data_IF_955150524384
#
_entry.id   IF_955150524384
#
_cell.length_a   1.000
_cell.length_b   1.000
_cell.length_c   1.000
_cell.angle_alpha   90.00
_cell.angle_beta   90.00
_cell.angle_gamma   90.00
#
_symmetry.space_group_name_H-M   'P 1'
#
loop_
_entity.id
_entity.type
_entity.pdbx_description
1 polymer ?
#
# COMPACT_ATOMS: atom_id res chain seq x y z
N UNK A 1 -13.44 -17.43 25.24
CA UNK A 1 -13.54 -18.80 23.51
C UNK A 1 -12.96 -18.02 22.14
N UNK A 2 -12.18 -16.72 22.40
CA UNK A 2 -11.40 -16.27 21.58
C UNK A 2 -9.64 -16.60 21.70
N UNK A 3 -9.51 -17.53 22.73
CA UNK A 3 -8.22 -17.89 23.33
C UNK A 3 -8.01 -19.34 22.46
N UNK A 4 -9.62 -20.32 22.67
CA UNK A 4 -9.48 -21.68 22.27
C UNK A 4 -9.89 -21.72 20.77
N UNK A 5 -10.70 -20.86 20.05
CA UNK A 5 -10.35 -20.60 18.51
C UNK A 5 -9.00 -19.92 17.75
N UNK A 6 -8.25 -19.88 18.70
CA UNK A 6 -6.78 -19.35 18.83
C UNK A 6 -5.70 -20.72 18.49
N UNK A 7 -6.36 -21.55 19.85
CA UNK A 7 -5.64 -22.64 19.76
C UNK A 7 -5.62 -23.90 18.67
N UNK A 8 -6.91 -23.51 18.25
CA UNK A 8 -7.27 -24.68 17.38
C UNK A 8 -7.06 -24.43 15.68
N UNK A 9 -6.78 -23.15 15.63
CA UNK A 9 -6.18 -22.56 14.00
C UNK A 9 -4.47 -23.07 14.70
N UNK A 10 -3.78 -22.79 15.51
CA UNK A 10 -2.50 -23.28 16.45
C UNK A 10 -2.62 -24.78 15.71
N UNK A 11 -3.44 -25.58 16.15
CA UNK A 11 -3.38 -27.11 15.83
C UNK A 11 -3.45 -27.25 14.62
N UNK A 12 -4.60 -26.60 13.49
CA UNK A 12 -4.49 -26.61 12.34
C UNK A 12 -3.13 -26.27 11.19
N UNK A 13 -2.45 -25.23 12.50
CA UNK A 13 -1.38 -24.71 11.03
C UNK A 13 -0.23 -25.85 11.26
N UNK A 14 0.07 -26.36 12.68
CA UNK A 14 0.55 -27.31 12.85
C UNK A 14 0.17 -28.77 12.46
N UNK A 15 -0.63 -29.27 12.40
CA UNK A 15 -1.22 -30.51 11.62
C UNK A 15 -1.21 -29.99 10.20
N UNK A 16 -1.30 -29.15 9.56
CA UNK A 16 -1.02 -29.33 7.78
C UNK A 16 0.63 -28.91 7.57
N UNK A 17 1.42 -29.04 8.91
CA UNK A 17 2.98 -29.03 8.72
C UNK A 17 2.80 -30.98 9.08
N UNK A 18 2.20 -31.44 9.61
CA UNK A 18 2.28 -32.74 9.76
C UNK A 18 1.97 -33.68 8.53
N UNK A 19 0.95 -33.85 8.13
CA UNK A 19 -0.37 -34.62 7.14
C UNK A 19 0.86 -34.52 5.30
N UNK A 20 1.62 -33.23 5.33
CA UNK A 20 2.51 -33.32 4.19
C UNK A 20 3.83 -33.65 4.23
N UNK A 21 4.36 -34.75 4.87
CA UNK A 21 5.49 -35.02 4.97
C UNK A 21 5.37 -36.68 4.59
N UNK A 22 3.73 -36.90 4.29
CA UNK A 22 3.87 -38.38 3.52
C UNK A 22 2.44 -38.30 3.02
N UNK A 23 3.09 -38.29 1.34
CA UNK A 23 2.09 -39.00 0.72
C UNK A 23 1.97 -38.08 -0.76
N UNK A 24 2.74 -39.01 -1.45
CA UNK A 24 2.68 -38.50 -3.21
C UNK A 24 1.46 -39.04 -3.47
N UNK A 25 0.35 -38.07 -3.85
CA UNK A 25 -0.91 -38.51 -5.23
C UNK A 25 -0.92 -37.42 -5.93
N UNK A 26 -0.55 -37.87 -7.35
CA UNK A 26 -0.51 -37.13 -8.20
C UNK A 26 -2.13 -37.34 -8.69
N UNK A 27 -2.37 -35.74 -9.05
CA UNK A 27 -3.69 -35.55 -9.13
C UNK A 27 -3.86 -34.53 -10.59
N UNK A 28 -3.43 -35.20 -11.40
CA UNK A 28 -3.91 -34.46 -12.70
C UNK A 28 -5.23 -33.09 -12.88
N UNK A 29 -5.10 -31.91 -12.74
CA UNK A 29 -5.85 -31.27 -13.00
C UNK A 29 -5.89 -30.64 -14.61
N UNK A 30 -6.36 -30.87 -15.93
CA UNK A 30 -6.32 -30.66 -16.98
C UNK A 30 -6.64 -29.49 -16.47
N UNK A 31 -6.02 -28.24 -17.38
CA UNK A 31 -7.03 -26.72 -17.36
C UNK A 31 -7.59 -26.87 -19.10
N UNK A 32 -8.73 -26.35 -19.19
CA UNK A 32 -9.42 -26.32 -20.17
C UNK A 32 -8.90 -24.85 -21.11
N UNK A 33 -8.50 -25.62 -22.20
CA UNK A 33 -8.17 -25.03 -23.29
C UNK A 33 -9.40 -24.02 -23.99
N UNK A 34 -9.25 -22.60 -23.38
CA UNK A 34 -9.80 -21.88 -24.28
C UNK A 34 -9.78 -21.65 -25.79
N UNK A 35 -10.53 -22.79 -26.38
CA UNK A 35 -10.12 -22.43 -28.29
C UNK A 35 -10.67 -20.97 -28.77
N UNK A 36 -9.77 -20.48 -29.54
CA UNK A 36 -9.65 -19.26 -30.04
C UNK A 36 -11.36 -19.27 -30.95
N UNK A 37 -11.85 -17.89 -30.77
CA UNK A 37 -12.90 -17.60 -31.62
C UNK A 37 -12.46 -16.61 -32.23
N UNK A 38 -12.01 -16.57 -33.90
CA UNK A 38 -11.79 -15.24 -34.13
C UNK A 38 -13.07 -14.78 -35.16
N UNK A 39 -13.35 -12.75 -34.55
CA UNK A 39 -14.00 -12.50 -35.04
C UNK A 39 -13.49 -10.86 -35.21
N UNK A 40 -13.60 -10.24 -36.76
CA UNK A 40 -13.25 -9.30 -37.00
C UNK A 40 -13.18 -7.70 -36.13
N UNK A 41 -12.99 -6.64 -36.24
CA UNK A 41 -12.86 -5.27 -35.49
C UNK A 41 -13.42 -4.27 -36.53
N UNK A 42 -14.76 -4.40 -35.53
CA UNK A 42 -15.28 -2.65 -36.45
C UNK A 42 -16.12 -2.26 -34.97
N UNK A 43 -16.07 -1.09 -33.85
CA UNK A 43 -16.90 -0.93 -33.58
C UNK A 43 -15.99 -0.79 -31.79
N UNK A 44 -15.14 -0.03 -32.08
CA UNK A 44 -14.51 0.44 -30.25
C UNK A 44 -14.64 1.87 -30.40
N UNK A 45 -15.26 2.65 -30.50
CA UNK A 45 -15.18 4.31 -30.14
C UNK A 45 -16.49 4.98 -29.48
N UNK A 46 -17.16 4.08 -28.53
CA UNK A 46 -18.21 4.73 -27.87
C UNK A 46 -19.06 4.32 -26.25
N UNK A 47 -18.17 3.38 -25.90
CA UNK A 47 -18.34 2.95 -24.53
C UNK A 47 -16.97 3.44 -23.54
N UNK A 48 -15.91 4.31 -23.69
CA UNK A 48 -15.41 4.65 -22.71
C UNK A 48 -15.31 6.57 -22.93
N UNK A 49 -16.54 6.70 -22.48
CA UNK A 49 -16.89 8.43 -22.15
C UNK A 49 -17.20 8.36 -20.67
N UNK A 50 -17.55 7.32 -20.36
CA UNK A 50 -18.79 6.75 -18.82
C UNK A 50 -17.75 6.75 -17.13
N UNK A 51 -16.35 6.81 -17.58
CA UNK A 51 -15.73 6.29 -16.57
C UNK A 51 -15.14 7.14 -15.86
N UNK A 52 -14.92 8.43 -16.78
CA UNK A 52 -14.42 9.49 -16.46
C UNK A 52 -15.52 10.98 -15.64
N UNK A 53 -16.50 10.87 -15.79
CA UNK A 53 -17.33 11.73 -14.72
C UNK A 53 -17.44 11.07 -13.58
N UNK A 54 -17.37 9.93 -13.51
CA UNK A 54 -17.73 9.37 -12.04
C UNK A 54 -16.73 9.93 -10.40
N UNK A 55 -15.40 10.42 -10.91
CA UNK A 55 -14.81 11.04 -10.01
C UNK A 55 -14.92 12.96 -9.87
N UNK A 56 -15.59 13.24 -10.36
CA UNK A 56 -16.30 14.55 -9.85
C UNK A 56 -17.39 14.73 -9.51
N UNK A 57 -18.28 14.19 -9.46
CA UNK A 57 -19.33 14.90 -8.67
C UNK A 57 -19.93 14.19 -7.04
N UNK A 58 -19.13 14.01 -6.71
CA UNK A 58 -19.22 13.39 -5.15
C UNK A 58 -18.36 14.57 -3.81
N UNK A 59 -18.10 16.17 -4.50
CA UNK A 59 -18.56 17.57 -4.35
C UNK A 59 -19.74 17.98 -3.79
N UNK A 60 -20.67 17.14 -3.11
CA UNK A 60 -21.64 18.27 -2.47
C UNK A 60 -22.65 17.64 -1.75
N UNK A 61 -23.39 18.24 -0.75
CA UNK A 61 -24.23 17.62 1.09
C UNK A 61 -23.18 16.54 1.64
N UNK A 62 -22.81 17.43 2.70
CA UNK A 62 -23.04 17.17 3.94
C UNK A 62 -23.61 18.38 4.92
N UNK A 63 -24.97 18.74 4.60
CA UNK A 63 -26.02 19.42 5.57
C UNK A 63 -26.40 18.32 7.01
N UNK A 64 -25.93 18.70 8.03
CA UNK A 64 -26.17 17.82 9.17
C UNK A 64 -25.37 18.18 10.59
N UNK A 65 -26.43 19.05 11.39
CA UNK A 65 -25.83 19.75 12.70
C UNK A 65 -25.23 18.96 13.66
N UNK A 66 -24.51 20.01 14.45
CA UNK A 66 -24.04 19.57 15.52
C UNK A 66 -23.69 20.75 16.23
N UNK A 67 -24.57 21.31 17.15
CA UNK A 67 -24.83 21.82 18.40
C UNK A 67 -23.45 22.17 19.22
N UNK A 68 -23.00 23.83 18.94
CA UNK A 68 -21.73 24.09 19.90
C UNK A 68 -22.80 24.84 21.14
N UNK A 69 -21.97 24.57 22.04
CA UNK A 69 -22.04 25.52 23.45
C UNK A 69 -21.88 26.74 23.00
N UNK A 70 -23.07 27.57 23.78
CA UNK A 70 -22.46 29.24 23.66
C UNK A 70 -21.79 29.29 24.42
N UNK A 71 -20.84 30.36 24.48
CA UNK A 71 -19.68 30.67 25.18
C UNK A 71 -20.19 32.29 25.57
N UNK A 72 -20.41 33.01 26.45
CA UNK A 72 -20.54 34.57 26.49
C UNK A 72 -19.44 35.47 26.37
N UNK A 73 -19.99 36.56 26.10
CA UNK A 73 -19.19 37.63 25.76
C UNK A 73 -18.78 38.45 27.03
N UNK A 74 -17.53 39.06 26.98
CA UNK A 74 -17.45 40.48 27.67
C UNK A 74 -16.97 41.28 26.60
N UNK A 75 -17.76 42.43 26.98
CA UNK A 75 -17.24 43.94 26.19
C UNK A 75 -16.33 44.51 26.89
N UNK A 76 -15.04 45.11 26.37
CA UNK A 76 -14.81 46.59 27.30
C UNK A 76 -14.09 47.30 25.92
N UNK A 77 -14.69 48.81 25.63
CA UNK A 77 -14.16 49.55 24.83
C UNK A 77 -13.63 50.97 25.29
N UNK A 78 -13.00 51.46 25.04
CA UNK A 78 -12.17 51.96 23.81
C UNK A 78 -10.88 52.73 24.13
N UNK A 79 -9.89 53.35 24.21
CA UNK A 79 -8.92 53.85 23.73
C UNK A 79 -7.83 54.32 22.84
N UNK A 80 -8.10 55.73 21.93
CA UNK A 80 -7.29 56.08 21.28
C UNK A 80 -6.45 55.76 20.44
N UNK A 81 -6.81 56.09 18.80
CA UNK A 81 -6.19 56.92 18.24
C UNK A 81 -4.55 57.26 17.31
N UNK A 82 -3.82 56.66 16.67
CA UNK A 82 -3.13 57.10 16.24
C UNK A 82 -3.10 56.73 14.34
N UNK A 83 -2.88 57.80 13.95
CA UNK A 83 -3.16 57.85 11.85
C UNK A 83 -2.03 57.70 11.26
N UNK A 84 -1.57 56.70 10.59
CA UNK A 84 -0.80 56.53 9.12
C UNK A 84 -1.20 55.89 8.11
N UNK A 85 -1.35 56.67 6.67
CA UNK A 85 -1.21 56.26 5.85
C UNK A 85 -1.14 55.04 4.47
N UNK A 86 -2.02 55.43 3.59
CA UNK A 86 -2.58 54.07 2.67
C UNK A 86 -0.95 54.16 1.91
N UNK A 87 -1.26 52.65 1.11
CA UNK A 87 -0.16 52.37 0.15
C UNK A 87 -0.26 50.72 -0.32
N UNK A 88 -0.37 50.58 -1.50
CA UNK A 88 -1.32 49.76 -1.79
C UNK A 88 -0.61 47.81 -1.74
N UNK A 89 -2.07 47.26 -1.03
CA UNK A 89 -2.46 46.33 -2.40
C UNK A 89 -1.28 44.85 -2.99
N UNK A 90 -0.87 44.37 -1.76
CA UNK A 90 -0.42 42.64 -1.85
C UNK A 90 -1.55 41.85 -1.02
N UNK A 91 -2.48 41.58 -1.66
CA UNK A 91 -3.46 40.13 -1.68
C UNK A 91 -2.55 39.38 -1.37
N UNK A 92 -1.77 39.05 -0.10
CA UNK A 92 -1.01 37.65 0.46
C UNK A 92 -1.84 36.60 -0.33
N UNK A 93 -2.31 35.80 -0.56
CA UNK A 93 -3.14 34.47 -0.27
C UNK A 93 -2.70 33.86 1.02
N UNK A 94 -3.52 34.22 1.66
CA UNK A 94 -3.31 33.15 3.21
C UNK A 94 -3.39 32.05 2.69
N UNK A 95 -2.64 31.43 2.44
CA UNK A 95 -3.02 30.02 2.49
C UNK A 95 -3.40 29.34 3.89
N UNK A 96 -4.49 28.85 3.63
CA UNK A 96 -5.29 28.49 5.01
C UNK A 96 -4.03 27.31 5.59
N UNK A 97 -3.40 27.59 6.75
CA UNK A 97 -3.01 26.99 6.78
C UNK A 97 -3.55 25.91 7.93
N UNK A 98 -3.81 24.69 7.05
CA UNK A 98 -4.81 23.46 7.69
C UNK A 98 -4.03 23.36 8.78
N UNK A 99 -4.66 23.40 9.95
CA UNK A 99 -4.97 23.59 11.33
C UNK A 99 -4.41 22.18 11.28
N UNK A 100 -2.96 21.47 11.46
CA UNK A 100 -2.70 20.34 12.03
C UNK A 100 -2.92 19.99 12.82
N UNK A 101 -3.72 18.35 13.25
CA UNK A 101 -4.50 18.20 14.55
C UNK A 101 -3.02 18.11 16.07
N UNK A 102 -3.54 18.40 16.68
CA UNK A 102 -2.54 18.59 18.23
C UNK A 102 -2.04 17.01 18.59
N UNK A 103 -0.78 16.72 18.89
CA UNK A 103 -0.48 15.46 18.92
C UNK A 103 -1.36 14.32 20.28
N UNK A 104 -2.00 14.71 20.95
CA UNK A 104 -2.65 14.50 22.11
C UNK A 104 -3.88 13.79 21.62
N UNK A 105 -4.60 14.90 20.71
CA UNK A 105 -5.56 14.37 19.91
C UNK A 105 -5.54 13.53 19.28
N UNK A 106 -4.07 12.75 18.04
CA UNK A 106 -3.87 12.01 16.96
C UNK A 106 -3.82 10.86 17.74
N UNK A 107 -2.93 11.08 19.09
CA UNK A 107 -2.70 9.86 19.68
C UNK A 107 -3.81 9.27 20.15
N UNK A 108 -5.14 9.82 20.53
CA UNK A 108 -6.28 9.34 20.74
C UNK A 108 -6.95 8.16 19.51
N UNK A 109 -6.80 8.18 18.59
CA UNK A 109 -6.87 7.40 16.75
C UNK A 109 -5.58 6.31 16.92
N UNK A 110 -4.76 6.42 17.55
CA UNK A 110 -3.82 5.37 18.09
C UNK A 110 -4.65 3.60 17.55
N UNK A 111 -5.74 4.19 18.99
CA UNK A 111 -5.99 2.72 19.51
C UNK A 111 -7.30 2.21 18.55
N UNK A 112 -7.77 3.06 17.35
CA UNK A 112 -8.88 3.03 16.06
C UNK A 112 -8.15 2.09 15.00
N UNK A 113 -6.27 2.40 14.84
CA UNK A 113 -5.33 1.77 14.00
C UNK A 113 -5.83 0.21 13.46
N UNK A 114 -5.54 -0.57 14.66
CA UNK A 114 -6.44 -1.89 14.17
C UNK A 114 -7.44 -2.27 14.67
N UNK A 115 -7.88 -3.50 13.87
CA UNK A 115 -9.65 -3.65 13.64
C UNK A 115 -9.46 -4.16 15.04
N UNK A 116 -10.71 -4.08 15.77
CA UNK A 116 -11.33 -4.40 16.73
C UNK A 116 -11.71 -6.04 16.77
N UNK A 117 -11.60 -6.46 15.49
CA UNK A 117 -11.58 -8.11 15.29
C UNK A 117 -10.59 -8.35 14.74
N UNK A 118 -9.34 -7.97 14.51
CA UNK A 118 -8.13 -8.80 14.04
C UNK A 118 -7.78 -9.66 14.41
N UNK A 119 -7.99 -10.13 15.52
CA UNK A 119 -7.43 -11.27 15.83
C UNK A 119 -8.53 -12.59 15.18
N UNK A 120 -9.58 -12.66 14.66
CA UNK A 120 -10.76 -13.52 13.90
C UNK A 120 -10.70 -12.91 12.48
N UNK A 121 -10.47 -11.62 12.34
CA UNK A 121 -10.49 -11.45 10.85
C UNK A 121 -8.91 -12.14 10.49
N UNK A 122 -7.80 -11.93 11.38
CA UNK A 122 -6.45 -12.50 10.54
C UNK A 122 -7.16 -14.66 10.83
N UNK A 123 -7.39 -14.87 11.31
CA UNK A 123 -7.29 -16.35 11.58
C UNK A 123 -8.31 -16.55 10.21
N UNK A 124 -9.42 -15.81 9.87
CA UNK A 124 -10.33 -16.28 8.39
C UNK A 124 -9.16 -15.79 7.46
N UNK A 125 -8.43 -14.71 7.51
CA UNK A 125 -8.25 -14.59 6.05
C UNK A 125 -6.41 -14.44 5.63
N UNK A 126 -5.86 -14.75 6.57
CA UNK A 126 -4.28 -15.01 6.54
C UNK A 126 -3.94 -15.50 6.18
N UNK A 127 -4.31 -16.79 5.14
CA UNK A 127 -4.24 -17.64 4.51
C UNK A 127 -4.50 -17.21 2.56
N UNK A 128 -5.41 -17.16 2.03
CA UNK A 128 -5.88 -16.14 1.18
C UNK A 128 -4.80 -14.96 1.20
N UNK A 129 -4.98 -14.17 2.10
CA UNK A 129 -3.69 -13.12 1.57
C UNK A 129 -2.50 -12.89 1.63
N UNK A 130 -1.82 -14.65 2.51
CA UNK A 130 -0.70 -14.36 2.14
C UNK A 130 -0.19 -15.29 0.69
N UNK A 131 -1.03 -16.06 0.36
CA UNK A 131 -1.03 -16.48 -1.14
C UNK A 131 -0.88 -15.59 -2.40
N UNK A 132 -1.80 -14.48 -1.85
CA UNK A 132 -1.93 -13.21 -3.17
C UNK A 132 -0.83 -12.21 -2.93
N UNK A 133 -0.47 -12.32 -1.46
CA UNK A 133 0.78 -11.58 -1.54
C UNK A 133 2.28 -12.52 -1.96
N UNK A 134 2.09 -13.51 -1.86
CA UNK A 134 2.85 -14.40 -2.33
C UNK A 134 3.28 -13.83 -3.96
N UNK A 135 2.29 -14.19 -4.41
CA UNK A 135 1.24 -14.19 -6.21
C UNK A 135 2.04 -12.79 -6.33
N UNK A 136 1.78 -11.60 -5.96
CA UNK A 136 2.70 -10.47 -6.16
C UNK A 136 4.12 -10.24 -5.89
N UNK A 137 4.64 -10.47 -5.07
CA UNK A 137 5.79 -10.81 -4.76
C UNK A 137 6.79 -11.34 -6.05
N UNK A 138 5.73 -12.63 -6.52
CA UNK A 138 6.50 -13.22 -7.52
C UNK A 138 6.95 -12.44 -8.84
N UNK A 139 5.75 -11.89 -9.08
CA UNK A 139 5.23 -11.11 -10.52
C UNK A 139 6.18 -9.49 -10.59
N UNK A 140 6.09 -9.41 -9.49
CA UNK A 140 6.91 -7.76 -8.82
C UNK A 140 8.61 -7.76 -8.46
N UNK A 141 8.94 -9.49 -8.20
CA UNK A 141 10.46 -9.15 -7.88
C UNK A 141 11.13 -8.97 -9.13
N UNK A 142 12.55 -7.87 -9.38
CA UNK A 142 12.93 -8.32 -10.31
C UNK A 142 14.53 -9.00 -10.52
N UNK A 143 14.61 -9.76 -11.72
CA UNK A 143 15.88 -10.47 -11.87
C UNK A 143 17.11 -10.07 -11.58
N UNK A 144 17.96 -10.55 -11.47
CA UNK A 144 19.20 -9.63 -10.75
C UNK A 144 19.91 -9.70 -11.88
N UNK A 145 20.22 -9.92 -12.71
CA UNK A 145 21.22 -10.87 -13.43
C UNK A 145 21.13 -9.76 -14.80
N UNK A 146 20.22 -9.42 -15.28
CA UNK A 146 19.75 -8.46 -16.59
C UNK A 146 20.14 -6.67 -16.30
N UNK A 147 20.23 -5.74 -17.20
CA UNK A 147 20.61 -4.53 -17.10
C UNK A 147 18.75 -3.89 -16.79
N UNK A 148 18.84 -3.05 -15.75
CA UNK A 148 16.95 -2.56 -15.59
C UNK A 148 16.61 -2.42 -16.79
N UNK A 149 17.40 -1.41 -18.01
CA UNK A 149 17.35 -0.92 -19.20
C UNK A 149 16.76 -1.89 -20.36
N UNK A 150 16.78 -3.43 -19.70
CA UNK A 150 16.84 -4.12 -21.06
C UNK A 150 15.23 -4.90 -20.23
N UNK A 151 15.08 -4.89 -19.33
CA UNK A 151 13.86 -5.80 -18.48
C UNK A 151 12.12 -5.07 -19.26
N UNK A 152 11.24 -5.99 -19.33
CA UNK A 152 9.93 -5.99 -19.23
C UNK A 152 9.32 -5.89 -17.94
N UNK A 153 8.75 -4.65 -17.53
CA UNK A 153 8.37 -4.30 -16.53
C UNK A 153 6.69 -3.93 -16.58
N UNK A 154 5.93 -4.56 -17.84
CA UNK A 154 4.52 -3.90 -17.76
C UNK A 154 3.97 -4.95 -16.63
N UNK A 155 4.11 -6.18 -16.81
CA UNK A 155 3.45 -7.56 -15.80
C UNK A 155 3.49 -6.93 -14.39
N UNK A 156 4.62 -6.55 -13.83
CA UNK A 156 4.47 -6.37 -12.47
C UNK A 156 4.00 -4.97 -11.89
N UNK A 157 4.52 -3.57 -12.77
CA UNK A 157 3.56 -2.28 -12.80
C UNK A 157 1.89 -2.44 -12.93
N UNK A 158 1.45 -3.64 -13.92
CA UNK A 158 -0.13 -3.50 -13.77
C UNK A 158 -0.27 -4.14 -12.47
N UNK A 159 0.52 -5.00 -12.17
CA UNK A 159 -0.01 -5.92 -10.65
C UNK A 159 0.04 -5.32 -9.40
N UNK A 160 0.80 -4.63 -9.27
CA UNK A 160 0.57 -3.40 -8.46
C UNK A 160 -0.48 -2.30 -8.49
N UNK A 161 -0.78 -2.32 -9.81
CA UNK A 161 -1.75 -0.75 -10.08
C UNK A 161 -2.79 -1.73 -9.78
N UNK A 162 -3.19 -2.80 -10.41
CA UNK A 162 -4.23 -3.50 -9.75
C UNK A 162 -4.27 -3.45 -8.50
N UNK A 163 -3.19 -4.05 -7.67
CA UNK A 163 -3.43 -4.27 -6.04
C UNK A 163 -4.42 -2.94 -5.89
N UNK A 164 -3.48 -1.55 -5.73
CA UNK A 164 -3.90 -0.53 -5.66
C UNK A 164 -5.47 0.20 -6.06
N UNK A 165 -5.53 -0.57 -7.13
CA UNK A 165 -7.12 0.02 -7.69
C UNK A 165 -8.20 -1.24 -7.11
N UNK A 166 -7.69 -2.67 -5.91
CA UNK A 166 -8.83 -3.18 -5.62
C UNK A 166 -9.04 -3.92 -6.28
N UNK A 167 -8.36 -4.17 -7.36
CA UNK A 167 -8.45 -5.10 -8.71
C UNK A 167 -8.03 -6.39 -9.11
N UNK A 168 -6.67 -6.70 -7.60
CA UNK A 168 -5.79 -7.96 -8.14
C UNK A 168 -5.93 -8.64 -6.51
N UNK A 169 -6.88 -10.15 -7.24
CA UNK A 169 -7.63 -11.03 -5.64
C UNK A 169 -8.30 -9.73 -5.11
N UNK A 170 -9.41 -10.40 -5.16
CA UNK A 170 -10.40 -9.83 -3.71
C UNK A 170 -9.81 -10.08 -2.27
N UNK A 171 -9.03 -10.55 -2.38
CA UNK A 171 -8.53 -10.63 -0.94
C UNK A 171 -7.17 -9.66 -0.30
N UNK A 172 -6.38 -9.23 -1.70
CA UNK A 172 -5.98 -8.59 -1.33
C UNK A 172 -5.71 -6.86 -0.42
N UNK A 173 -5.61 -6.32 0.49
CA UNK A 173 -6.04 -5.03 0.81
C UNK A 173 -5.01 -4.20 0.01
N UNK A 174 -5.47 -2.96 -1.16
CA UNK A 174 -4.79 -1.70 -1.68
C UNK A 174 -3.39 -1.46 -1.10
N UNK A 175 -3.59 -1.50 0.08
CA UNK A 175 -2.37 -1.11 1.04
C UNK A 175 -0.89 -2.11 0.79
N UNK A 176 -1.29 -3.09 0.80
CA UNK A 176 -0.38 -4.06 -0.16
C UNK A 176 0.19 -3.64 -1.24
N UNK A 177 -0.55 -3.08 -2.37
CA UNK A 177 -0.41 -2.59 -3.32
C UNK A 177 0.60 -1.23 -3.41
N UNK A 178 0.32 -0.22 -2.02
CA UNK A 178 1.10 1.00 -1.90
C UNK A 178 2.38 0.44 -1.25
N UNK A 179 2.84 -0.18 -0.11
CA UNK A 179 4.25 -0.78 0.31
C UNK A 179 4.78 -1.06 -0.93
N UNK A 180 4.17 -2.01 -1.78
CA UNK A 180 4.88 -3.21 -3.05
C UNK A 180 5.40 -2.02 -4.35
N UNK A 181 4.64 -0.88 -4.03
CA UNK A 181 4.93 0.27 -4.88
C UNK A 181 5.90 0.53 -4.33
N UNK A 182 6.17 0.82 -2.88
CA UNK A 182 7.21 1.37 -2.29
C UNK A 182 8.78 0.50 -2.34
N UNK A 183 8.62 -0.36 -1.53
CA UNK A 183 9.68 -0.80 -2.19
C UNK A 183 10.22 -1.18 -3.78
N UNK A 184 9.27 -1.45 -4.46
CA UNK A 184 9.74 -1.67 -6.14
C UNK A 184 10.63 -0.37 -6.54
N UNK A 185 9.76 0.73 -6.55
CA UNK A 185 10.51 1.80 -6.60
C UNK A 185 12.02 1.91 -5.65
N UNK A 186 11.73 2.32 -4.54
CA UNK A 186 13.24 1.49 -3.81
C UNK A 186 14.50 0.16 -4.44
N UNK A 187 13.99 -0.40 -5.07
CA UNK A 187 14.76 -1.43 -5.57
C UNK A 187 15.03 -0.87 -7.02
N UNK A 188 13.99 -0.48 -7.99
CA UNK A 188 14.41 0.25 -8.94
C UNK A 188 15.83 1.55 -9.06
N UNK A 189 15.70 1.71 -7.79
CA UNK A 189 16.50 3.15 -7.69
C UNK A 189 18.02 2.53 -6.92
N UNK A 190 18.35 1.21 -6.33
CA UNK A 190 19.05 0.78 -6.06
C UNK A 190 19.77 0.25 -7.15
N UNK A 191 18.80 -0.40 -8.09
CA UNK A 191 19.37 -1.44 -9.52
C UNK A 191 19.96 -0.46 -10.44
N UNK A 192 19.92 0.83 -10.48
CA UNK A 192 20.05 2.29 -11.71
C UNK A 192 21.18 2.36 -11.29
N UNK A 193 21.17 2.71 -9.50
CA UNK A 193 23.04 2.76 -9.08
C UNK A 193 23.46 1.43 -9.38
N UNK A 194 23.90 0.33 -8.94
CA UNK A 194 24.58 -0.53 -9.53
C UNK A 194 24.54 -1.05 -11.19
N UNK A 195 23.83 -0.71 -12.03
CA UNK A 195 24.17 -0.85 -13.43
C UNK A 195 24.74 0.45 -14.01
N UNK A 196 24.48 2.04 -12.91
CA UNK A 196 25.81 3.11 -13.22
C UNK A 196 26.94 2.48 -13.23
N UNK A 197 26.83 1.93 -11.92
CA UNK A 197 28.46 1.50 -11.12
C UNK A 197 28.74 0.64 -12.08
N UNK A 198 28.42 -0.31 -12.88
CA UNK A 198 28.94 -1.13 -13.82
C UNK A 198 29.49 -0.67 -15.30
N UNK A 199 28.89 0.26 -15.18
CA UNK A 199 29.11 1.33 -16.66
C UNK A 199 27.95 0.82 -17.74
N UNK A 200 27.08 -0.50 -17.53
CA UNK A 200 25.99 -0.78 -17.86
C UNK A 200 25.09 0.75 -18.55
N UNK A 201 24.63 1.68 -18.26
CA UNK A 201 24.20 2.60 -17.58
C UNK A 201 24.73 3.68 -17.77
N UNK A 202 24.69 5.07 -18.52
CA UNK A 202 25.46 6.06 -18.11
C UNK A 202 25.20 7.04 -16.82
N UNK A 203 26.50 7.67 -16.34
CA UNK A 203 25.97 8.09 -15.10
C UNK A 203 25.43 10.10 -15.69
N UNK A 204 24.51 10.46 -15.52
CA UNK A 204 24.39 11.41 -15.61
C UNK A 204 24.13 12.56 -13.99
N UNK A 205 24.69 13.45 -14.29
CA UNK A 205 24.75 14.51 -12.83
C UNK A 205 23.52 15.46 -12.60
N UNK A 206 22.86 15.65 -13.47
CA UNK A 206 21.83 16.15 -13.69
C UNK A 206 20.16 15.17 -13.02
N UNK A 207 20.58 14.12 -13.34
CA UNK A 207 19.78 12.88 -13.29
C UNK A 207 19.46 12.14 -11.75
N UNK A 208 18.86 12.48 -11.01
CA UNK A 208 18.88 11.55 -9.48
C UNK A 208 18.14 10.14 -9.95
N UNK A 209 18.76 8.55 -9.38
CA UNK A 209 18.32 7.80 -9.78
C UNK A 209 16.65 7.41 -9.48
N UNK A 210 16.37 8.28 -8.38
CA UNK A 210 15.13 8.30 -7.97
C UNK A 210 13.66 8.86 -9.21
N UNK A 211 14.32 9.87 -9.99
CA UNK A 211 13.24 10.37 -10.72
C UNK A 211 13.52 9.26 -11.84
N UNK A 212 14.48 8.62 -12.38
CA UNK A 212 14.95 7.80 -13.34
C UNK A 212 13.71 6.48 -13.12
N UNK A 213 13.52 6.53 -12.06
CA UNK A 213 12.49 5.32 -11.38
C UNK A 213 11.12 5.36 -11.41
N UNK A 214 11.11 6.58 -11.52
CA UNK A 214 9.74 6.90 -11.63
C UNK A 214 9.28 6.84 -13.16
N UNK A 215 10.71 7.37 -13.94
CA UNK A 215 10.05 7.53 -15.52
C UNK A 215 10.07 5.95 -15.98
N UNK A 216 10.85 5.12 -15.46
CA UNK A 216 10.62 3.45 -16.06
C UNK A 216 9.67 2.82 -15.35
N UNK A 217 8.69 3.36 -13.57
CA UNK A 217 7.86 2.78 -13.44
C UNK A 217 6.93 3.37 -14.32
N UNK A 218 6.70 4.51 -14.68
CA UNK A 218 5.04 5.29 -15.63
C UNK A 218 5.07 4.53 -16.75
N UNK A 219 6.85 4.16 -17.75
CA UNK A 219 6.64 4.03 -18.93
C UNK A 219 6.13 2.47 -18.94
N UNK A 220 6.21 1.62 -18.40
CA UNK A 220 5.67 0.12 -17.74
C UNK A 220 4.16 0.50 -17.57
N UNK A 221 3.66 1.68 -17.79
CA UNK A 221 1.82 1.72 -16.95
C UNK A 221 1.36 1.70 -18.10
N UNK A 222 0.26 0.65 -17.96
CA UNK A 222 -0.94 1.19 -19.52
C UNK A 222 -1.42 2.39 -19.47
N UNK A 223 -1.94 3.21 -18.38
CA UNK A 223 -1.97 4.28 -18.49
C UNK A 223 -1.05 5.20 -17.86
N UNK A 224 -0.57 5.77 -18.14
CA UNK A 224 1.04 6.54 -17.71
C UNK A 224 0.22 7.60 -16.36
N UNK A 225 0.69 7.50 -14.99
CA UNK A 225 -0.01 8.29 -13.87
C UNK A 225 0.48 9.88 -13.79
N UNK A 226 0.70 10.37 -13.37
CA UNK A 226 0.55 11.78 -13.51
C UNK A 226 2.28 11.65 -12.05
N UNK A 227 3.19 12.50 -12.18
CA UNK A 227 4.33 11.86 -11.38
C UNK A 227 4.05 12.28 -10.06
N UNK A 228 3.45 13.73 -10.04
CA UNK A 228 2.59 14.05 -8.53
C UNK A 228 2.00 12.90 -7.75
N UNK A 229 0.92 12.56 -9.09
CA UNK A 229 0.27 10.98 -8.26
C UNK A 229 0.95 9.75 -7.83
N UNK A 230 2.26 9.39 -8.70
CA UNK A 230 2.74 8.18 -8.09
C UNK A 230 3.37 9.20 -7.12
N UNK A 231 4.16 10.18 -6.72
CA UNK A 231 4.99 10.54 -5.53
C UNK A 231 3.83 10.77 -4.08
N UNK A 232 2.62 11.16 -4.50
CA UNK A 232 1.96 10.73 -3.01
C UNK A 232 1.57 9.29 -3.11
N UNK A 233 1.40 7.87 -4.19
CA UNK A 233 0.91 7.01 -3.86
C UNK A 233 2.78 6.17 -3.15
N UNK A 234 3.69 6.53 -3.91
CA UNK A 234 4.86 6.97 -2.76
C UNK A 234 4.93 6.77 -1.85
N UNK A 235 4.43 7.87 -0.80
CA UNK A 235 4.38 8.25 0.42
C UNK A 235 3.30 7.47 1.38
N UNK A 236 2.21 7.38 0.50
CA UNK A 236 1.18 6.17 1.13
C UNK A 236 1.86 4.96 1.69
N UNK A 237 2.81 4.27 0.70
CA UNK A 237 3.42 3.31 0.94
C UNK A 237 4.44 3.19 2.00
N UNK A 238 5.31 4.45 1.97
CA UNK A 238 6.01 4.72 2.91
C UNK A 238 5.50 5.14 3.82
N UNK A 239 4.76 5.68 4.80
CA UNK A 239 3.42 5.45 5.60
C UNK A 239 2.93 4.25 6.36
N UNK A 240 2.28 3.11 5.77
CA UNK A 240 2.45 1.76 5.62
C UNK A 240 3.79 1.19 6.29
N UNK A 241 4.38 1.49 5.55
CA UNK A 241 6.42 0.73 5.78
C UNK A 241 6.22 0.87 7.33
N UNK A 242 5.60 2.32 7.88
CA UNK A 242 6.20 2.17 9.14
C UNK A 242 5.28 1.60 10.06
N UNK A 243 3.86 1.36 9.15
CA UNK A 243 2.93 -0.13 10.30
C UNK A 243 3.56 -0.96 10.54
N UNK A 244 4.05 -1.53 9.44
CA UNK A 244 4.08 -3.06 9.71
C UNK A 244 5.36 -3.51 10.05
N UNK A 245 5.91 -3.06 11.12
CA UNK A 245 7.16 -3.55 11.81
C UNK A 245 7.55 -4.95 11.40
N UNK A 246 7.58 -5.75 11.84
CA UNK A 246 8.44 -7.14 11.12
C UNK A 246 7.52 -7.73 10.77
N UNK A 247 6.43 -7.61 10.05
CA UNK A 247 5.77 -8.30 9.16
C UNK A 247 4.82 -7.98 8.37
N UNK A 248 4.65 -8.03 6.87
CA UNK A 248 4.32 -7.59 5.99
C UNK A 248 2.41 -7.81 6.23
N UNK A 249 2.29 -8.99 6.81
CA UNK A 249 0.87 -9.34 6.92
C UNK A 249 -0.04 -8.28 7.86
N UNK A 250 0.90 -7.75 8.66
CA UNK A 250 0.05 -6.60 9.84
C UNK A 250 -0.68 -6.10 8.68
N UNK A 251 -0.30 -5.34 7.55
CA UNK A 251 -1.29 -5.15 6.62
C UNK A 251 -2.87 -5.29 6.95
N UNK A 252 -3.06 -6.47 7.18
CA UNK A 252 -4.35 -7.07 6.69
C UNK A 252 -5.51 -6.75 7.87
N UNK A 253 -4.58 -6.40 8.97
CA UNK A 253 -5.41 -6.45 10.72
C UNK A 253 -5.59 -4.35 10.89
N UNK A 254 -4.82 -3.37 9.98
CA UNK A 254 -5.42 -2.52 10.16
C UNK A 254 -6.53 -1.82 9.62
N UNK A 255 -7.07 -1.12 10.41
CA UNK A 255 -8.36 -0.44 10.27
C UNK A 255 -8.44 0.69 9.02
N UNK A 256 -9.84 1.07 8.91
CA UNK A 256 -10.01 2.19 7.88
C UNK A 256 -9.54 3.66 8.49
N UNK A 257 -9.27 3.66 9.51
CA UNK A 257 -8.33 5.02 10.49
C UNK A 257 -7.14 4.85 10.02
N UNK A 258 -6.72 3.68 10.19
CA UNK A 258 -5.13 4.14 10.02
C UNK A 258 -4.89 4.36 8.50
N UNK A 259 -6.25 3.74 7.44
CA UNK A 259 -5.79 4.04 5.75
C UNK A 259 -5.97 5.58 5.66
N UNK A 260 -6.87 6.10 6.54
CA UNK A 260 -7.31 7.50 6.00
C UNK A 260 -5.86 8.27 6.69
N UNK A 261 -5.30 7.85 7.83
CA UNK A 261 -4.23 8.87 8.24
C UNK A 261 -2.67 8.45 7.49
N UNK A 262 -2.80 7.12 6.29
CA UNK A 262 -2.01 7.15 5.65
C UNK A 262 -1.93 7.71 4.28
N UNK A 263 -3.00 7.81 3.73
CA UNK A 263 -3.56 8.31 2.82
C UNK A 263 -3.11 10.16 2.89
N UNK A 264 -4.02 10.70 3.96
CA UNK A 264 -3.70 11.76 3.97
C UNK A 264 -3.09 12.54 5.01
N UNK A 265 -1.94 13.06 4.52
CA UNK A 265 -0.86 13.69 4.92
C UNK A 265 -1.14 14.97 5.87
N UNK A 266 -2.36 15.62 5.74
CA UNK A 266 -3.22 17.06 6.84
C UNK A 266 -3.07 16.46 8.29
N UNK A 267 -4.04 15.10 8.17
CA UNK A 267 -4.22 14.56 9.47
C UNK A 267 -3.32 14.33 10.27
N UNK A 268 -2.02 13.77 9.74
CA UNK A 268 -0.33 13.94 10.62
C UNK A 268 0.50 13.84 9.77
N UNK A 269 1.18 14.71 9.86
CA UNK A 269 2.40 14.76 9.47
C UNK A 269 3.54 13.38 9.82
N UNK A 270 4.63 13.89 8.83
CA UNK A 270 5.27 12.17 8.89
C UNK A 270 5.93 12.06 10.19
N UNK A 271 6.30 13.10 11.01
CA UNK A 271 6.53 12.47 12.39
C UNK A 271 6.01 12.49 13.40
N UNK A 272 4.52 13.06 13.53
CA UNK A 272 3.82 12.63 14.43
C UNK A 272 2.94 10.43 13.59
N UNK A 273 2.59 10.84 12.55
CA UNK A 273 2.11 9.54 11.65
C UNK A 273 3.50 8.30 12.45
N UNK A 274 4.39 8.56 12.67
CA UNK A 274 5.88 7.88 13.17
C UNK A 274 5.35 7.24 14.70
N UNK A 275 4.98 8.07 15.47
CA UNK A 275 4.68 8.11 16.52
C UNK A 275 3.53 7.10 16.67
N UNK A 276 2.07 7.85 15.42
CA UNK A 276 1.24 6.93 15.72
C UNK A 276 1.14 5.58 15.13
N UNK A 277 2.68 5.04 14.77
CA UNK A 277 2.44 3.79 13.96
C UNK A 277 3.25 3.42 14.96
N UNK A 278 3.96 3.41 15.91
CA UNK A 278 4.67 2.85 16.88
C UNK A 278 3.77 2.19 17.92
N UNK A 279 3.04 3.49 18.33
CA UNK A 279 1.96 3.36 19.61
C UNK A 279 1.18 2.21 18.49
N UNK A 280 0.52 2.15 17.60
CA UNK A 280 -0.51 1.16 16.99
C UNK A 280 0.30 -0.07 17.20
N UNK A 281 1.15 -0.43 16.70
CA UNK A 281 2.02 -1.35 16.73
C UNK A 281 2.17 -2.21 18.19
N UNK A 282 2.32 -1.61 19.02
CA UNK A 282 1.99 -1.59 20.52
C UNK A 282 0.63 -2.01 20.80
N UNK A 283 -0.18 -1.68 19.93
CA UNK A 283 -1.93 -2.13 20.60
C UNK A 283 -1.97 -3.52 19.49
N UNK A 284 -1.20 -3.91 18.79
CA UNK A 284 -1.45 -5.52 17.87
C UNK A 284 -1.02 -6.50 19.03
N UNK A 285 -1.65 -7.28 19.29
CA UNK A 285 -1.85 -8.42 20.47
C UNK A 285 -0.07 -9.03 20.25
N UNK A 286 0.93 -9.18 20.93
CA UNK A 286 1.86 -9.98 20.72
C UNK A 286 2.35 -11.50 19.99
N UNK A 287 1.34 -12.17 20.91
CA UNK A 287 1.21 -13.76 19.46
C UNK A 287 0.61 -13.35 18.16
N UNK A 288 0.03 -12.05 17.95
CA UNK A 288 -0.42 -12.15 16.50
C UNK A 288 0.50 -11.52 15.99
N UNK A 289 1.40 -10.92 16.34
CA UNK A 289 2.52 -10.39 15.48
C UNK A 289 4.07 -11.38 15.70
N UNK A 290 3.57 -12.23 16.57
CA UNK A 290 4.79 -13.46 16.34
C UNK A 290 4.50 -14.67 15.34
N UNK A 291 3.13 -14.83 15.68
CA UNK A 291 2.59 -15.72 14.28
C UNK A 291 2.89 -15.15 12.66
N UNK A 292 2.35 -13.92 12.55
CA UNK A 292 2.18 -13.06 10.99
C UNK A 292 3.54 -13.26 10.75
N UNK A 293 4.90 -12.99 11.71
CA UNK A 293 6.35 -12.95 11.37
C UNK A 293 6.44 -14.32 11.16
N UNK A 294 6.19 -15.31 11.78
CA UNK A 294 6.34 -17.10 11.56
C UNK A 294 5.86 -17.57 10.48
N UNK A 295 4.26 -17.10 10.03
CA UNK A 295 3.91 -17.56 8.54
C UNK A 295 4.46 -16.93 7.54
N UNK A 296 5.40 -15.29 7.58
CA UNK A 296 5.44 -14.93 6.77
C UNK A 296 7.16 -15.56 6.41
N UNK A 297 7.75 -16.17 7.35
CA UNK A 297 9.16 -16.65 7.10
C UNK A 297 9.00 -18.60 6.65
N UNK A 298 8.22 -18.98 6.97
CA UNK A 298 7.79 -20.30 6.83
C UNK A 298 7.22 -20.46 5.30
N UNK A 299 6.30 -20.00 5.19
CA UNK A 299 5.87 -20.15 3.71
C UNK A 299 6.45 -19.60 2.13
N UNK A 300 7.19 -18.47 2.73
CA UNK A 300 8.03 -18.33 1.66
C UNK A 300 9.22 -18.86 1.13
N UNK A 301 9.73 -19.47 2.47
CA UNK A 301 10.66 -20.79 1.74
C UNK A 301 9.77 -21.53 0.94
N UNK A 302 8.81 -22.42 1.70
CA UNK A 302 8.56 -23.43 1.02
C UNK A 302 7.44 -22.97 -0.60
N UNK A 303 6.81 -22.18 -0.88
CA UNK A 303 6.24 -21.63 -1.24
C UNK A 303 7.41 -21.77 -3.08
N UNK A 304 8.52 -20.51 -2.67
CA UNK A 304 9.51 -20.50 -3.36
C UNK A 304 10.46 -22.04 -4.00
N UNK A 305 10.58 -22.53 -2.49
CA UNK A 305 11.61 -23.94 -2.61
C UNK A 305 10.79 -25.15 -3.92
N UNK A 306 9.67 -24.68 -3.79
CA UNK A 306 8.50 -25.75 -4.66
C UNK A 306 8.60 -25.04 -5.92
N UNK A 307 8.66 -23.76 -6.27
CA UNK A 307 8.96 -23.15 -7.72
C UNK A 307 10.02 -23.47 -8.38
N UNK A 308 11.14 -23.86 -7.75
CA UNK A 308 12.66 -23.87 -8.35
C UNK A 308 13.58 -25.14 -8.35
N UNK A 309 12.48 -26.18 -7.77
CA UNK A 309 13.03 -27.36 -7.85
C UNK A 309 12.41 -28.32 -8.70
N UNK A 310 12.97 -28.18 -10.12
CA UNK A 310 12.59 -29.39 -10.97
C UNK A 310 13.38 -29.18 -12.47
N UNK A 311 14.87 -28.16 -12.25
CA UNK A 311 15.64 -28.26 -13.42
C UNK A 311 16.83 -27.80 -12.72
N UNK A 312 17.49 -29.04 -12.57
CA UNK A 312 18.73 -29.71 -12.22
C UNK A 312 18.97 -31.01 -11.88
N UNK A 313 18.80 -31.75 -13.03
CA UNK A 313 19.55 -32.84 -13.33
C UNK A 313 18.85 -33.83 -14.65
N UNK A 314 19.14 -33.95 -16.31
CA UNK A 314 20.04 -34.34 -16.97
C UNK A 314 21.04 -34.25 -18.03
N UNK A 315 22.31 -34.65 -18.20
CA UNK A 315 23.27 -34.78 -18.94
C UNK A 315 23.30 -34.35 -19.69
#
# INVERSE_FOLDING_TARGET
>A
MASHQLEEVIHRMTMLNLCDSGAAAEQHISLPILKERKKNPRGRTRLIRDAASLVNSRNHNFEGDSEMPDYDGNTAKPGQQNVTRHGPGSIGKMRKTERKMPLPQAISFCRKFVRRDAVQYFIQTWEPILVAWASLLHVTTLPSNNPITTLNLTAAVQAIDSVIAGKFGTELPSRFGYVQLFNFLETLSRRIQSDKDRGAIPSEPSRINAARAYDIYRNAQCVASGKDTLRHLKQIGSRWKQLIGSSTLLLAIFSETAESFAKYPAKADNATFKILASKALEDVPERLRERMRSAQGYRIVKFWGKTWGTESDST
#
